data_IF_965866906126
#
_entry.id   IF_965866906126
#
_cell.length_a   1.000
_cell.length_b   1.000
_cell.length_c   1.000
_cell.angle_alpha   90.00
_cell.angle_beta   90.00
_cell.angle_gamma   90.00
#
_symmetry.space_group_name_H-M   'P 1'
#
loop_
_entity.id
_entity.type
_entity.pdbx_description
1 polymer ?
#
# COMPACT_ATOMS: atom_id res chain seq x y z
N UNK A 1 -3.40 -1.68 8.42
CA UNK A 1 -2.71 -1.93 9.77
C UNK A 1 -3.84 -2.53 11.04
N UNK A 2 -4.86 -2.02 11.13
CA UNK A 2 -6.24 -2.51 11.81
C UNK A 2 -6.46 -3.73 11.46
N UNK A 3 -6.56 -4.18 10.41
CA UNK A 3 -6.78 -5.60 9.79
C UNK A 3 -6.30 -6.54 10.24
N UNK A 4 -4.82 -6.22 10.31
CA UNK A 4 -3.36 -6.81 10.42
C UNK A 4 -2.28 -6.76 11.51
N UNK A 5 -2.53 -6.64 12.12
CA UNK A 5 -2.08 -6.56 13.44
C UNK A 5 -0.67 -7.63 13.80
N UNK A 6 -0.48 -7.93 13.03
CA UNK A 6 1.16 -9.04 12.94
C UNK A 6 1.70 -8.10 12.32
N UNK A 7 0.73 -7.79 10.81
CA UNK A 7 1.81 -6.85 10.40
C UNK A 7 2.04 -5.52 10.13
N UNK A 8 1.29 -5.11 11.51
CA UNK A 8 1.79 -3.77 11.88
C UNK A 8 2.89 -3.82 12.88
N UNK A 9 3.03 -5.25 14.17
CA UNK A 9 4.20 -5.36 14.74
C UNK A 9 5.44 -5.85 13.65
N UNK A 10 4.98 -6.27 13.32
CA UNK A 10 6.27 -6.59 12.50
C UNK A 10 6.77 -5.61 12.25
N UNK A 11 6.29 -4.66 11.00
CA UNK A 11 7.07 -3.45 10.56
C UNK A 11 7.42 -1.95 12.00
N UNK A 12 6.63 -2.03 13.12
CA UNK A 12 6.92 -1.57 14.30
C UNK A 12 8.16 -1.85 14.84
N UNK A 13 8.27 -3.58 14.87
CA UNK A 13 9.59 -4.47 15.54
C UNK A 13 10.36 -3.65 14.78
N UNK A 14 10.43 -3.51 13.11
CA UNK A 14 11.41 -3.45 11.71
C UNK A 14 12.25 -1.74 12.65
N UNK A 15 11.12 -0.90 12.65
CA UNK A 15 11.57 0.53 13.04
C UNK A 15 12.15 0.68 14.20
N UNK A 16 11.60 0.01 15.07
CA UNK A 16 12.68 -0.35 16.63
C UNK A 16 14.02 -0.38 16.66
N UNK A 17 14.39 -1.56 15.99
CA UNK A 17 15.82 -1.77 15.49
C UNK A 17 16.27 -1.25 14.69
N UNK A 18 16.12 -0.11 14.35
CA UNK A 18 16.89 0.67 13.09
C UNK A 18 16.78 2.00 13.56
N UNK A 19 15.78 2.39 14.41
CA UNK A 19 15.75 3.53 15.36
C UNK A 19 16.14 3.60 16.05
N UNK A 20 15.96 2.65 17.17
CA UNK A 20 16.21 2.77 18.31
C UNK A 20 14.92 2.83 19.61
N UNK A 21 14.31 3.23 19.04
CA UNK A 21 13.11 3.57 19.66
C UNK A 21 13.28 5.42 19.86
N UNK A 22 14.04 5.96 19.56
CA UNK A 22 14.23 7.54 20.41
C UNK A 22 14.44 8.84 19.15
N UNK A 23 13.84 8.52 17.82
CA UNK A 23 14.00 9.41 16.91
C UNK A 23 12.76 9.34 15.95
N UNK A 24 12.03 9.88 15.41
CA UNK A 24 11.27 9.75 13.79
C UNK A 24 12.34 9.32 12.71
N UNK A 25 11.70 8.73 11.84
CA UNK A 25 12.23 7.96 10.40
C UNK A 25 12.71 9.06 9.91
N UNK A 26 13.66 9.06 8.88
CA UNK A 26 13.87 10.06 7.69
C UNK A 26 14.04 9.02 6.48
N UNK A 27 14.07 9.69 5.26
CA UNK A 27 14.83 8.98 3.82
C UNK A 27 15.57 8.33 3.99
N UNK A 28 16.56 8.60 5.17
CA UNK A 28 18.34 8.04 4.78
C UNK A 28 18.09 6.91 5.55
N UNK A 29 16.88 6.50 6.50
CA UNK A 29 16.47 4.60 7.04
C UNK A 29 15.80 3.99 5.93
N UNK A 30 15.61 4.64 4.85
CA UNK A 30 14.59 4.06 4.05
C UNK A 30 15.07 2.27 3.42
N UNK A 31 16.76 2.13 2.80
CA UNK A 31 17.21 1.31 2.76
C UNK A 31 16.83 -0.16 3.58
N UNK A 32 17.09 0.19 5.31
CA UNK A 32 17.38 -0.34 6.23
C UNK A 32 15.92 -0.38 6.89
N UNK A 33 14.94 -0.22 6.24
CA UNK A 33 13.34 -0.42 6.66
C UNK A 33 13.17 -1.42 5.30
N UNK A 34 13.60 -2.75 4.93
CA UNK A 34 12.60 -3.60 3.70
C UNK A 34 11.37 -4.31 3.87
N UNK A 35 10.86 -4.76 5.19
CA UNK A 35 9.72 -4.80 5.42
C UNK A 35 8.70 -4.12 5.61
N UNK A 36 8.96 -2.89 6.20
CA UNK A 36 7.90 -1.49 5.82
C UNK A 36 8.11 -1.55 4.08
N UNK A 37 9.19 -1.08 3.25
CA UNK A 37 8.82 -1.73 1.90
C UNK A 37 7.98 -1.79 1.42
N UNK A 38 7.98 -3.40 1.93
CA UNK A 38 7.44 -4.47 1.38
C UNK A 38 5.77 -4.18 1.48
N UNK A 39 5.86 -3.47 3.12
CA UNK A 39 3.66 -3.34 3.48
C UNK A 39 3.69 -1.89 2.57
N UNK A 40 4.12 -1.20 2.14
CA UNK A 40 4.00 -0.08 1.22
C UNK A 40 3.59 -0.59 -0.36
N UNK A 41 5.09 -1.72 -0.68
CA UNK A 41 3.94 -2.23 -2.09
C UNK A 41 2.91 -2.69 -2.02
N UNK A 42 2.87 -3.60 -0.92
CA UNK A 42 1.35 -4.44 -0.65
C UNK A 42 0.10 -3.75 -0.83
N UNK A 43 -0.02 -2.52 -0.02
CA UNK A 43 -0.71 -1.51 0.31
C UNK A 43 -1.25 -0.90 -0.77
N UNK A 44 -0.45 -0.43 -2.26
CA UNK A 44 -0.46 -0.20 -3.42
C UNK A 44 -1.14 -1.08 -4.52
N UNK A 45 -0.46 -2.56 -4.37
CA UNK A 45 -1.04 -3.86 -4.80
C UNK A 45 -2.41 -3.86 -4.70
N UNK A 46 -2.55 -4.25 -3.04
CA UNK A 46 -4.50 -4.88 -2.95
C UNK A 46 -5.00 -4.52 -3.35
N UNK A 47 -4.62 -3.03 -3.21
CA UNK A 47 -5.85 -2.32 -3.31
C UNK A 47 -5.46 -0.77 -4.27
N UNK A 48 -5.71 -0.72 -5.52
CA UNK A 48 -4.84 0.48 -6.24
C UNK A 48 -5.57 1.88 -5.94
N UNK A 49 -5.48 2.83 -6.50
CA UNK A 49 -5.88 3.74 -6.14
C UNK A 49 -6.62 4.06 -7.48
N UNK A 50 -6.57 3.75 -8.52
CA UNK A 50 -7.29 3.61 -9.61
C UNK A 50 -7.01 2.43 -10.47
N UNK A 51 -8.37 1.93 -9.73
CA UNK A 51 -8.35 0.02 -10.68
C UNK A 51 -8.31 0.19 -12.00
N UNK A 52 -8.99 0.92 -12.55
CA UNK A 52 -9.15 0.84 -13.76
C UNK A 52 -8.30 1.52 -14.44
N UNK A 53 -7.44 2.31 -14.04
CA UNK A 53 -6.28 3.43 -14.43
C UNK A 53 -6.66 4.43 -14.66
N UNK A 54 -5.71 5.34 -15.80
CA UNK A 54 -6.58 6.13 -16.46
C UNK A 54 -6.66 6.08 -17.98
N UNK A 55 -7.60 6.45 -18.92
CA UNK A 55 -8.63 6.14 -20.09
C UNK A 55 -7.55 6.14 -20.93
N UNK A 56 -6.57 5.75 -21.90
CA UNK A 56 -6.47 5.85 -22.75
C UNK A 56 -6.71 6.48 -24.28
N UNK A 57 -6.64 6.76 -25.49
CA UNK A 57 -7.33 6.73 -26.39
C UNK A 57 -6.14 6.75 -27.53
N UNK A 58 -6.21 5.38 -28.79
CA UNK A 58 -5.42 5.28 -29.64
C UNK A 58 -5.35 6.28 -30.60
N UNK A 59 -3.81 6.51 -31.19
CA UNK A 59 -4.03 7.90 -32.35
C UNK A 59 -4.07 7.68 -33.67
N UNK A 60 -4.12 6.62 -33.80
CA UNK A 60 -4.54 5.63 -35.35
C UNK A 60 -5.04 4.47 -35.13
N UNK A 61 -5.25 3.91 -36.03
CA UNK A 61 -5.61 2.41 -36.10
C UNK A 61 -4.10 1.37 -35.75
N UNK A 62 -4.77 0.49 -34.53
CA UNK A 62 -3.79 -0.42 -34.31
C UNK A 62 -4.23 -1.63 -34.49
N UNK A 63 -3.27 -2.74 -34.05
CA UNK A 63 -3.54 -4.13 -33.96
C UNK A 63 -2.95 -4.67 -32.43
N UNK A 64 -3.87 -5.40 -31.65
CA UNK A 64 -3.13 -5.53 -30.56
C UNK A 64 -3.55 -7.72 -30.18
N UNK A 65 -2.62 -8.49 -30.02
CA UNK A 65 -3.33 -9.27 -30.34
C UNK A 65 -4.25 -10.25 -31.19
N UNK A 66 -3.91 -9.86 -32.66
CA UNK A 66 -4.64 -10.19 -34.18
C UNK A 66 -6.27 -9.24 -33.44
N UNK A 67 -6.38 -8.55 -32.94
CA UNK A 67 -7.65 -7.71 -32.50
C UNK A 67 -7.72 -6.45 -33.46
N UNK A 68 -8.11 -6.12 -34.35
CA UNK A 68 -8.13 -4.16 -34.89
C UNK A 68 -8.38 -3.53 -34.31
N UNK A 69 -8.06 -2.54 -33.54
CA UNK A 69 -8.50 -1.43 -32.46
C UNK A 69 -8.60 0.05 -33.57
N UNK A 70 -9.71 0.68 -33.41
CA UNK A 70 -9.97 1.88 -34.93
C UNK A 70 -9.43 2.36 -33.75
N UNK A 71 -8.71 3.64 -34.53
CA UNK A 71 -8.36 5.01 -34.08
C UNK A 71 -9.37 5.90 -33.58
N UNK A 72 -8.65 6.61 -32.38
CA UNK A 72 -9.60 7.06 -31.13
C UNK A 72 -10.30 6.12 -30.69
N UNK A 73 -10.37 4.66 -30.28
CA UNK A 73 -11.17 3.66 -29.60
C UNK A 73 -10.56 4.12 -28.26
N UNK A 74 -11.36 4.08 -27.17
CA UNK A 74 -10.31 4.12 -25.31
C UNK A 74 -10.30 2.56 -25.07
N UNK A 75 -9.10 3.04 -24.59
CA UNK A 75 -8.65 1.46 -23.96
C UNK A 75 -8.44 2.03 -22.45
N UNK A 76 -9.19 1.43 -21.86
CA UNK A 76 -9.42 1.09 -20.31
C UNK A 76 -8.14 -0.10 -19.85
N UNK A 77 -7.03 0.21 -19.15
CA UNK A 77 -6.37 -0.78 -18.37
C UNK A 77 -7.02 -1.24 -16.97
N UNK A 78 -7.33 -2.70 -16.90
CA UNK A 78 -7.89 -3.14 -15.28
C UNK A 78 -6.42 -3.43 -14.76
N UNK A 79 -6.39 -2.16 -13.90
CA UNK A 79 -5.53 -2.04 -12.74
C UNK A 79 -4.94 -3.23 -12.39
N UNK A 80 -6.69 -3.22 -11.52
CA UNK A 80 -6.33 -4.62 -10.32
C UNK A 80 -6.65 -5.72 -10.42
N UNK A 81 -7.07 -5.73 -12.03
CA UNK A 81 -6.77 -7.70 -12.44
C UNK A 81 -5.09 -7.72 -12.67
N UNK A 82 -4.63 -6.50 -13.17
CA UNK A 82 -3.22 -7.18 -13.29
C UNK A 82 -2.51 -7.00 -11.94
N UNK A 83 -2.75 -6.11 -10.91
CA UNK A 83 -2.44 -6.71 -9.14
C UNK A 83 -2.89 -7.89 -8.71
N UNK A 84 -4.08 -8.34 -9.17
CA UNK A 84 -4.45 -9.59 -8.52
C UNK A 84 -4.57 -11.47 -9.91
N UNK A 85 -3.90 -10.94 -10.66
CA UNK A 85 -3.29 -11.94 -11.59
C UNK A 85 -2.57 -13.30 -10.28
N UNK A 86 -2.92 -14.14 -10.52
CA UNK A 86 -2.68 -15.62 -9.50
C UNK A 86 -1.37 -16.05 -10.26
N UNK A 87 -1.01 -15.85 -11.87
CA UNK A 87 0.04 -16.50 -12.47
C UNK A 87 1.48 -15.41 -11.97
N UNK A 88 1.40 -14.11 -11.26
CA UNK A 88 1.86 -13.50 -10.82
C UNK A 88 2.46 -13.34 -9.47
N UNK A 89 1.13 -13.42 -8.62
CA UNK A 89 0.87 -12.81 -7.16
C UNK A 89 0.02 -14.28 -6.62
N UNK A 90 0.60 -15.00 -5.86
CA UNK A 90 0.29 -16.24 -4.88
C UNK A 90 -0.24 -15.35 -4.16
N UNK A 91 -1.92 -16.41 -4.03
CA UNK A 91 -2.68 -15.62 -3.19
C UNK A 91 -3.27 -13.94 -2.69
N UNK A 92 -3.71 -13.99 -4.21
CA UNK A 92 -3.65 -12.41 -4.85
C UNK A 92 -4.43 -11.67 -3.51
N UNK A 93 -5.73 -11.87 -3.04
CA UNK A 93 -6.94 -11.37 -2.24
C UNK A 93 -6.02 -11.18 -0.70
N UNK A 94 -4.97 -12.10 -0.96
CA UNK A 94 -4.37 -11.99 0.64
C UNK A 94 -3.32 -10.51 0.90
N UNK A 95 -3.64 -9.85 1.82
CA UNK A 95 -2.65 -8.73 2.63
C UNK A 95 -1.38 -9.60 2.83
N UNK A 96 -0.17 -9.64 2.10
CA UNK A 96 0.91 -10.40 2.35
C UNK A 96 1.99 -9.86 1.81
N UNK A 97 2.52 -8.28 2.91
CA UNK A 97 4.03 -7.94 2.39
C UNK A 97 5.24 -9.02 2.47
N UNK A 98 4.79 -10.15 2.91
CA UNK A 98 6.35 -11.49 3.07
C UNK A 98 6.27 -11.56 1.31
N UNK A 99 5.52 -11.09 0.36
CA UNK A 99 5.44 -11.50 -1.28
C UNK A 99 6.90 -10.84 -1.60
N UNK A 100 7.21 -9.79 -1.43
CA UNK A 100 8.01 -9.16 -2.08
C UNK A 100 9.66 -9.52 -1.25
N UNK A 101 9.45 -10.16 0.04
CA UNK A 101 10.77 -10.37 0.19
C UNK A 101 11.45 -11.37 -0.66
N UNK A 102 13.16 -11.62 -0.83
CA UNK A 102 13.79 -12.45 -0.90
C UNK A 102 13.47 -13.81 -0.34
N UNK A 103 13.81 -15.24 -0.83
CA UNK A 103 13.96 -16.31 -0.43
C UNK A 103 14.84 -16.61 0.56
N UNK A 104 14.76 -17.45 1.16
CA UNK A 104 13.65 -18.05 1.87
C UNK A 104 12.73 -17.37 2.83
N UNK A 105 12.86 -15.85 3.27
CA UNK A 105 12.04 -14.98 4.21
C UNK A 105 10.80 -14.76 3.56
N UNK A 106 10.36 -14.91 2.54
CA UNK A 106 9.25 -14.32 1.42
C UNK A 106 8.68 -15.19 0.21
N UNK A 107 8.86 -14.97 -0.65
CA UNK A 107 8.03 -15.62 -1.80
C UNK A 107 8.96 -14.73 -3.24
N UNK A 108 9.91 -13.79 -3.05
CA UNK A 108 10.45 -13.22 -4.04
C UNK A 108 9.79 -12.88 -5.29
N UNK A 109 8.46 -12.52 -4.98
CA UNK A 109 7.10 -12.10 -6.18
C UNK A 109 7.80 -10.72 -6.49
N UNK A 110 7.71 -10.25 -8.06
CA UNK A 110 7.77 -8.92 -8.50
C UNK A 110 7.22 -7.79 -7.65
N UNK A 111 7.84 -6.47 -7.57
CA UNK A 111 7.33 -5.30 -7.01
C UNK A 111 6.25 -4.80 -8.15
N UNK A 112 4.94 -4.54 -7.77
CA UNK A 112 3.99 -3.81 -8.65
C UNK A 112 4.57 -2.73 -9.82
N UNK A 113 4.34 -3.11 -10.70
CA UNK A 113 4.66 -2.11 -12.00
C UNK A 113 3.84 -1.74 -12.37
N UNK A 114 1.90 -1.47 -12.27
CA UNK A 114 1.39 -1.07 -12.88
C UNK A 114 0.37 -0.15 -11.91
N UNK A 115 0.35 0.17 -10.52
CA UNK A 115 0.26 0.91 -9.26
C UNK A 115 0.20 2.17 -10.03
N UNK A 116 1.07 2.66 -10.69
CA UNK A 116 1.20 4.33 -10.91
C UNK A 116 0.72 4.35 -12.68
N UNK A 117 0.75 3.07 -13.36
CA UNK A 117 0.29 3.05 -14.91
C UNK A 117 1.35 3.00 -15.59
N UNK A 118 1.51 3.57 -17.20
CA UNK A 118 2.50 2.35 -18.19
C UNK A 118 3.27 3.40 -19.22
N UNK A 119 4.27 2.96 -19.74
CA UNK A 119 4.38 3.95 -20.32
C UNK A 119 4.58 5.14 -20.72
N UNK A 120 4.20 5.79 -21.88
CA UNK A 120 4.82 7.18 -21.87
C UNK A 120 3.20 8.35 -21.31
N UNK A 121 2.57 7.53 -20.40
CA UNK A 121 1.45 8.19 -19.76
C UNK A 121 1.78 7.80 -18.35
N UNK A 122 2.70 6.97 -17.91
CA UNK A 122 3.24 6.68 -16.44
C UNK A 122 3.10 7.98 -15.70
N UNK A 123 2.60 7.48 -14.08
CA UNK A 123 2.37 8.80 -13.24
C UNK A 123 3.38 9.78 -13.79
N UNK A 124 3.93 10.90 -13.61
CA UNK A 124 4.80 11.89 -13.19
C UNK A 124 5.12 12.23 -11.93
N UNK A 125 4.30 12.34 -10.97
CA UNK A 125 4.18 12.38 -9.49
C UNK A 125 3.99 10.98 -8.33
N UNK A 126 5.13 9.95 -9.29
CA UNK A 126 5.11 8.46 -8.45
C UNK A 126 6.10 8.28 -7.60
N UNK A 127 7.17 9.56 -7.83
CA UNK A 127 8.40 9.28 -6.51
C UNK A 127 7.82 10.16 -5.89
N UNK A 128 7.18 10.92 -5.70
CA UNK A 128 6.65 11.87 -4.73
C UNK A 128 5.48 11.28 -4.11
N UNK A 129 4.42 10.71 -4.42
CA UNK A 129 3.55 10.10 -4.04
C UNK A 129 3.91 8.78 -3.36
N UNK A 130 4.74 8.22 -3.76
CA UNK A 130 5.34 7.12 -3.12
C UNK A 130 6.40 7.18 -2.08
N UNK A 131 6.82 8.19 -1.96
CA UNK A 131 7.76 8.82 -0.66
C UNK A 131 7.34 9.68 0.13
N UNK A 132 6.07 10.15 -0.20
CA UNK A 132 5.02 10.93 0.78
C UNK A 132 4.13 9.34 2.00
N UNK A 133 3.88 8.57 0.64
CA UNK A 133 3.25 7.19 1.36
C UNK A 133 4.01 6.80 2.61
N UNK A 134 4.95 6.32 1.91
CA UNK A 134 6.33 5.63 2.91
C UNK A 134 6.42 6.49 4.45
N UNK A 135 7.19 7.66 3.87
CA UNK A 135 7.37 8.66 5.18
C UNK A 135 6.26 8.75 6.44
N UNK A 136 4.83 9.07 6.01
CA UNK A 136 3.89 8.63 6.39
C UNK A 136 3.88 7.68 6.88
N UNK A 137 3.37 6.09 6.43
CA UNK A 137 3.57 5.08 7.00
C UNK A 137 4.51 4.59 8.43
N UNK A 138 6.43 5.22 8.13
CA UNK A 138 6.98 5.15 8.72
C UNK A 138 6.72 5.42 9.75
N UNK A 139 6.29 7.26 9.60
CA UNK A 139 6.00 8.25 11.39
C UNK A 139 5.19 7.71 12.26
N UNK A 140 4.18 7.51 11.66
CA UNK A 140 2.70 6.46 12.00
C UNK A 140 3.00 5.31 12.91
N UNK A 141 3.61 4.22 12.21
CA UNK A 141 4.34 2.96 13.02
C UNK A 141 4.98 2.96 13.75
N UNK A 142 5.87 4.56 13.89
CA UNK A 142 6.99 4.64 14.72
C UNK A 142 6.39 5.17 16.30
N UNK A 143 5.13 5.92 15.80
CA UNK A 143 4.58 6.39 16.93
C UNK A 143 3.24 6.03 17.65
N UNK A 144 2.13 5.52 16.85
CA UNK A 144 0.81 5.37 17.34
C UNK A 144 0.94 3.03 17.12
N UNK A 145 -0.23 2.61 18.04
CA UNK A 145 -0.68 1.72 17.79
C UNK A 145 -2.23 2.03 17.12
N UNK A 146 -2.57 1.21 16.08
CA UNK A 146 -3.88 1.28 15.48
C UNK A 146 -4.24 -0.31 15.62
N UNK A 147 -5.81 -0.19 16.66
CA UNK A 147 -6.57 -1.16 17.13
C UNK A 147 -7.96 -1.01 16.61
N UNK A 148 -8.37 -2.34 16.36
CA UNK A 148 -10.19 -2.24 16.60
C UNK A 148 -10.68 -1.32 17.58
N UNK A 149 -11.85 -0.86 16.90
CA UNK A 149 -12.78 -0.22 18.79
C UNK A 149 -13.11 -1.59 19.08
N UNK A 150 -13.55 -1.09 20.41
CA UNK A 150 -14.52 -2.15 21.01
C UNK A 150 -16.00 -1.94 21.70
N UNK A 151 -16.80 -2.66 21.62
CA UNK A 151 -18.24 -2.79 21.83
C UNK A 151 -18.11 -2.23 23.28
N UNK A 152 -19.77 -2.33 23.64
CA UNK A 152 -19.98 -2.13 24.96
C UNK A 152 -19.99 -3.37 25.94
N UNK A 153 -19.15 -4.35 25.46
CA UNK A 153 -18.76 -5.65 26.16
C UNK A 153 -17.38 -5.98 25.82
N UNK A 154 -16.87 -4.70 25.62
CA UNK A 154 -15.39 -4.78 25.32
C UNK A 154 -14.64 -5.80 23.91
N UNK A 155 -15.57 -6.51 22.99
CA UNK A 155 -15.33 -7.39 22.25
C UNK A 155 -14.46 -6.37 21.05
N UNK A 156 -13.70 -6.74 20.52
CA UNK A 156 -12.95 -5.98 19.06
C UNK A 156 -14.04 -5.80 18.18
N UNK A 157 -14.12 -4.90 17.45
CA UNK A 157 -15.02 -4.57 16.19
C UNK A 157 -14.02 -4.11 15.11
N UNK A 158 -13.32 -5.23 14.50
CA UNK A 158 -12.65 -5.18 13.20
C UNK A 158 -13.45 -4.42 12.02
N UNK A 159 -13.22 -3.18 11.84
CA UNK A 159 -13.39 -2.46 10.47
C UNK A 159 -13.42 -3.62 9.59
N UNK A 160 -14.21 -3.12 8.28
CA UNK A 160 -14.40 -3.98 7.01
C UNK A 160 -13.75 -3.53 5.82
N UNK A 161 -12.85 -3.37 5.19
CA UNK A 161 -12.29 -3.56 4.13
C UNK A 161 -13.24 -2.74 2.83
N UNK A 162 -13.86 -1.83 3.23
CA UNK A 162 -14.60 -1.56 2.11
C UNK A 162 -14.48 -0.38 1.20
N UNK A 163 -14.17 -0.21 0.04
CA UNK A 163 -13.75 1.25 -0.66
C UNK A 163 -15.24 1.44 -1.51
N UNK A 164 -15.10 2.87 -2.16
CA UNK A 164 -16.41 3.49 -2.66
C UNK A 164 -15.80 2.75 -4.54
N UNK A 165 -16.45 2.53 -5.23
CA UNK A 165 -17.15 2.20 -6.45
C UNK A 165 -16.98 3.69 -7.23
N UNK A 166 -15.28 4.19 -7.25
CA UNK A 166 -15.57 5.17 -8.05
C UNK A 166 -13.81 5.44 -9.09
N UNK A 167 -13.70 6.35 -9.72
CA UNK A 167 -12.43 6.70 -10.63
C UNK A 167 -10.96 6.40 -9.44
N UNK A 168 -11.66 7.14 -8.30
CA UNK A 168 -10.53 6.63 -6.87
C UNK A 168 -11.46 6.09 -5.91
N UNK A 169 -10.99 4.95 -5.52
CA UNK A 169 -11.37 4.39 -4.56
C UNK A 169 -11.07 3.89 -3.15
N UNK A 170 -11.44 5.31 -2.67
CA UNK A 170 -10.92 5.58 -1.06
C UNK A 170 -11.63 4.42 -0.61
N UNK A 171 -11.12 4.02 1.01
CA UNK A 171 -12.04 3.38 1.88
C UNK A 171 -12.81 4.02 2.18
N UNK A 172 -14.16 3.28 2.40
CA UNK A 172 -15.12 3.77 3.13
C UNK A 172 -15.01 4.55 4.71
N UNK A 173 -15.69 5.58 5.15
CA UNK A 173 -15.52 5.90 6.48
C UNK A 173 -15.09 4.67 7.59
N UNK A 174 -14.47 3.95 8.47
CA UNK A 174 -14.24 3.59 9.85
C UNK A 174 -14.09 3.87 11.09
N UNK A 175 -13.43 3.12 11.80
CA UNK A 175 -13.40 3.27 13.30
C UNK A 175 -12.16 2.33 13.71
N UNK A 176 -11.68 3.35 14.23
CA UNK A 176 -10.00 2.50 14.89
C UNK A 176 -9.74 3.27 16.28
N UNK A 177 -9.35 3.19 17.02
CA UNK A 177 -8.36 3.21 17.88
C UNK A 177 -6.94 3.52 17.75
N UNK A 178 -6.76 4.78 17.68
CA UNK A 178 -4.95 4.92 17.52
C UNK A 178 -4.37 5.70 19.03
N UNK A 179 -3.31 4.84 19.39
CA UNK A 179 -3.29 5.83 20.93
C UNK A 179 -1.61 5.57 20.61
N UNK A 180 -0.62 6.63 21.62
CA UNK A 180 1.08 6.67 21.34
C UNK A 180 1.50 4.56 21.43
N UNK A 181 2.53 4.68 21.34
CA UNK A 181 3.24 3.28 21.67
C UNK A 181 3.38 2.94 22.58
N UNK A 182 4.30 4.43 23.30
CA UNK A 182 5.14 4.43 24.58
C UNK A 182 5.62 5.93 25.14
N UNK A 183 5.49 6.67 25.94
CA UNK A 183 5.86 7.81 26.52
C UNK A 183 6.82 8.98 25.72
N UNK A 184 7.85 7.91 25.14
CA UNK A 184 8.82 8.87 23.85
C UNK A 184 7.71 9.01 22.89
N UNK A 185 7.06 7.81 22.28
CA UNK A 185 6.57 8.79 21.23
C UNK A 185 5.26 9.42 21.30
N UNK A 186 4.85 9.62 22.46
CA UNK A 186 4.00 11.11 23.50
C UNK A 186 4.39 11.58 22.91
N UNK A 187 5.60 12.20 23.94
CA UNK A 187 6.60 13.15 23.71
C UNK A 187 7.21 13.89 21.91
N UNK A 188 6.94 12.97 21.30
CA UNK A 188 7.64 12.77 19.90
C UNK A 188 6.44 13.80 18.80
N UNK A 189 5.74 13.39 19.05
CA UNK A 189 3.94 13.82 18.86
C UNK A 189 4.00 15.15 19.16
N UNK A 190 4.28 15.58 20.76
CA UNK A 190 4.00 16.55 21.15
C UNK A 190 4.93 17.74 20.59
N UNK A 191 5.97 17.51 19.89
CA UNK A 191 6.96 18.41 19.40
C UNK A 191 6.92 18.75 17.97
N UNK A 192 5.56 18.16 17.55
CA UNK A 192 5.55 18.68 16.34
C UNK A 192 4.23 19.72 16.20
#
# INVERSE_FOLDING_TARGET
>A
MVLFPDKQRKAQDELDRVLGGDRLPSFEDRESLPYLECVLWETLRWHPVVPLGVPHRVSEDDTYCGYHIPKNSTIIANTTCIMMDEAVYKEPSDFLPERFLPLPEGRDEPRPNAVFGYGRRICPGRYLGEANVWIAMANLLTVFNFSPTKDANGIDQMPKAEFYDAFVGPPKPFYCNISPRSPLARTLVEQL
#
